data_IF_225038430212
#
_entry.id   IF_225038430212
#
_cell.length_a   1.000
_cell.length_b   1.000
_cell.length_c   1.000
_cell.angle_alpha   90.00
_cell.angle_beta   90.00
_cell.angle_gamma   90.00
#
_symmetry.space_group_name_H-M   'P 1'
#
loop_
_entity.id
_entity.type
_entity.pdbx_description
1 polymer ?
#
# COMPACT_ATOMS: atom_id res chain seq x y z
N UNK A 1 4.02 -10.95 2.56
CA UNK A 1 3.23 -10.14 1.80
C UNK A 1 3.07 -11.21 0.28
N UNK A 2 2.96 -11.20 -0.38
CA UNK A 2 2.80 -11.96 -1.90
C UNK A 2 3.35 -10.44 -2.55
N UNK A 3 4.03 -10.37 -3.38
CA UNK A 3 4.23 -9.11 -4.35
C UNK A 3 3.11 -8.80 -5.13
N UNK A 4 2.46 -9.41 -5.78
CA UNK A 4 1.07 -8.85 -6.24
C UNK A 4 0.03 -8.21 -5.17
N UNK A 5 0.12 -8.51 -4.38
CA UNK A 5 -1.12 -8.24 -3.32
C UNK A 5 -0.40 -6.42 -2.45
N UNK A 6 0.95 -6.61 -2.55
CA UNK A 6 1.40 -4.93 -2.54
C UNK A 6 1.12 -4.08 -3.56
N UNK A 7 1.71 -4.58 -5.50
CA UNK A 7 2.07 -4.18 -6.48
C UNK A 7 0.29 -3.37 -6.63
N UNK A 8 -0.58 -4.11 -6.48
CA UNK A 8 -2.30 -3.77 -6.29
C UNK A 8 -2.45 -2.93 -5.16
N UNK A 9 -1.59 -2.42 -4.33
CA UNK A 9 -1.65 -1.07 -3.61
C UNK A 9 -0.95 0.04 -4.15
N UNK A 10 0.11 0.03 -5.05
CA UNK A 10 0.93 0.58 -5.70
C UNK A 10 0.06 1.54 -6.85
N UNK A 11 -0.93 0.25 -7.42
CA UNK A 11 -1.51 0.50 -8.71
C UNK A 11 -3.04 1.72 -8.28
N UNK A 12 -3.10 1.86 -6.77
CA UNK A 12 -4.23 2.53 -6.34
C UNK A 12 -4.05 4.23 -7.81
N UNK A 13 -4.99 4.27 -8.16
CA UNK A 13 -5.61 5.97 -8.39
C UNK A 13 -4.84 6.87 -7.27
N UNK A 14 -4.00 7.99 -7.82
CA UNK A 14 -3.67 9.16 -6.82
C UNK A 14 -2.06 8.32 -6.06
N UNK A 15 -1.70 6.86 -6.01
CA UNK A 15 -0.50 6.36 -5.24
C UNK A 15 0.89 7.32 -6.14
N UNK A 16 0.73 7.36 -7.24
CA UNK A 16 1.69 7.56 -8.03
C UNK A 16 2.06 9.06 -7.73
N UNK A 17 1.17 9.84 -7.09
CA UNK A 17 1.86 11.32 -6.79
C UNK A 17 2.69 10.89 -4.94
N UNK A 18 2.79 10.19 -4.48
CA UNK A 18 3.51 9.56 -3.13
C UNK A 18 4.64 8.96 -3.30
N UNK A 19 4.32 7.85 -3.96
CA UNK A 19 5.41 6.89 -4.10
C UNK A 19 5.61 6.68 -5.74
N UNK A 20 6.94 5.95 -6.35
CA UNK A 20 6.91 5.53 -7.59
C UNK A 20 6.53 4.47 -7.90
N UNK A 21 5.89 4.02 -8.90
CA UNK A 21 5.03 3.00 -9.32
C UNK A 21 5.90 1.84 -10.17
N UNK A 22 7.14 1.94 -10.16
CA UNK A 22 7.99 1.46 -10.88
C UNK A 22 8.47 -0.28 -10.00
N UNK A 23 7.36 -1.04 -10.26
CA UNK A 23 7.67 -2.33 -10.22
C UNK A 23 8.93 -3.18 -10.41
N UNK A 24 9.72 -2.30 -9.99
CA UNK A 24 11.06 -3.23 -10.24
C UNK A 24 12.06 -2.78 -9.27
N UNK A 25 11.74 -3.37 -8.06
CA UNK A 25 12.26 -3.59 -7.11
C UNK A 25 12.76 -1.90 -6.46
N UNK A 26 12.50 -1.07 -6.87
CA UNK A 26 13.13 0.13 -6.48
C UNK A 26 12.88 0.74 -5.19
N UNK A 27 13.93 0.91 -4.20
CA UNK A 27 13.95 1.68 -2.67
C UNK A 27 12.88 2.25 -2.44
N UNK A 28 11.78 2.03 -1.73
CA UNK A 28 10.13 2.98 -1.75
C UNK A 28 10.98 3.55 -0.31
N UNK A 29 11.14 5.38 -0.29
CA UNK A 29 11.68 5.73 0.88
C UNK A 29 10.43 6.63 1.05
N UNK A 30 9.40 6.05 1.87
CA UNK A 30 8.10 6.20 2.22
C UNK A 30 8.38 6.73 3.56
N UNK A 31 8.22 8.78 3.38
CA UNK A 31 7.92 9.19 4.71
C UNK A 31 6.97 8.73 5.59
N UNK A 32 6.88 9.49 6.82
CA UNK A 32 5.11 9.18 7.76
C UNK A 32 4.51 9.85 6.98
N UNK A 33 4.60 10.70 6.49
CA UNK A 33 3.41 11.99 5.91
C UNK A 33 2.79 11.30 4.47
N UNK A 34 3.60 10.49 3.67
CA UNK A 34 3.28 10.04 2.44
C UNK A 34 2.81 8.41 3.16
N UNK A 35 2.86 7.93 3.93
CA UNK A 35 2.32 6.68 4.59
C UNK A 35 0.84 7.08 5.22
N UNK A 36 0.80 8.02 5.47
CA UNK A 36 -0.62 8.40 6.19
C UNK A 36 -1.13 8.53 4.87
N UNK A 37 -0.84 9.60 3.69
CA UNK A 37 -1.68 9.92 2.96
C UNK A 37 -1.75 8.44 1.77
N UNK A 38 -0.98 7.56 1.73
CA UNK A 38 -1.06 6.09 0.96
C UNK A 38 -2.14 5.13 1.85
N UNK A 39 -2.21 5.53 3.26
CA UNK A 39 -3.06 4.92 4.27
C UNK A 39 -4.93 5.86 4.22
N UNK A 40 -4.84 6.65 3.71
CA UNK A 40 -6.14 7.41 3.79
C UNK A 40 -6.70 6.81 1.56
N UNK A 41 -5.63 6.33 0.90
CA UNK A 41 -6.16 5.77 -0.52
C UNK A 41 -6.32 4.18 -0.18
N UNK A 42 -5.59 3.55 0.50
CA UNK A 42 -5.86 1.83 0.65
C UNK A 42 -7.37 2.14 1.47
N UNK A 43 -7.79 2.67 2.34
CA UNK A 43 -9.17 2.65 2.61
C UNK A 43 -10.02 3.18 2.36
N UNK A 44 -9.87 3.86 1.17
CA UNK A 44 -10.82 4.33 0.52
C UNK A 44 -11.37 3.66 -0.83
N UNK A 45 -10.03 2.46 -1.26
CA UNK A 45 -10.06 2.24 -2.36
C UNK A 45 -10.93 0.67 -2.00
N UNK A 46 -11.59 0.08 -3.27
CA UNK A 46 -12.25 -1.57 -2.90
C UNK A 46 -11.15 -2.49 -3.52
N UNK A 47 -10.37 -3.66 -2.86
CA UNK A 47 -10.03 -4.09 -3.86
C UNK A 47 -10.94 -5.32 -4.50
N UNK A 48 -10.36 -5.85 -5.70
CA UNK A 48 -10.39 -6.36 -6.60
C UNK A 48 -10.66 -7.98 -6.15
N UNK A 49 -11.73 -8.99 -6.47
CA UNK A 49 -11.98 -10.12 -5.79
C UNK A 49 -11.14 -11.00 -5.94
N UNK A 50 -10.61 -11.52 -5.19
CA UNK A 50 -8.94 -12.62 -4.82
C UNK A 50 -7.88 -11.97 -4.57
N UNK A 51 -7.77 -10.35 -4.27
CA UNK A 51 -6.36 -9.83 -4.54
C UNK A 51 -5.77 -10.39 -3.19
N UNK A 52 -6.15 -10.68 -2.20
CA UNK A 52 -5.32 -11.32 -0.21
C UNK A 52 -6.62 -12.66 -0.41
N UNK A 53 -6.94 -13.30 -1.34
CA UNK A 53 -7.62 -14.59 -1.09
C UNK A 53 -8.75 -14.54 -0.18
N UNK A 54 -9.11 -15.24 0.79
CA UNK A 54 -10.31 -14.68 1.14
C UNK A 54 -10.54 -13.49 2.56
N UNK A 55 -9.61 -13.25 2.54
CA UNK A 55 -9.41 -12.05 4.21
C UNK A 55 -9.07 -10.82 3.22
N UNK A 56 -9.44 -10.42 2.38
CA UNK A 56 -9.17 -9.28 1.72
C UNK A 56 -9.23 -7.78 2.80
N UNK A 57 -10.70 -7.42 3.61
CA UNK A 57 -11.04 -6.57 4.88
C UNK A 57 -10.01 -6.90 5.88
N UNK A 58 -9.33 -8.30 6.15
CA UNK A 58 -8.35 -7.84 6.83
C UNK A 58 -6.97 -7.57 6.68
N UNK A 59 -6.71 -8.10 5.31
CA UNK A 59 -5.17 -7.62 4.99
C UNK A 59 -5.28 -5.96 4.47
N UNK A 60 -6.63 -5.44 4.17
CA UNK A 60 -6.73 -3.92 3.92
C UNK A 60 -6.51 -3.23 5.48
N UNK A 61 -7.28 -3.46 6.69
CA UNK A 61 -7.19 -3.75 7.34
C UNK A 61 -5.48 -3.32 8.19
N UNK A 62 -4.82 -4.49 7.84
CA UNK A 62 -3.49 -4.53 8.21
C UNK A 62 -2.66 -3.73 7.68
N UNK A 63 -2.73 -3.15 6.30
CA UNK A 63 -1.80 -2.41 5.34
C UNK A 63 -2.16 -0.79 5.81
N UNK A 64 -3.82 -0.68 6.22
CA UNK A 64 -3.70 0.32 7.02
C UNK A 64 -3.49 0.76 8.12
N UNK A 65 -3.67 -0.08 8.95
CA UNK A 65 -2.23 0.07 10.71
C UNK A 65 -1.09 0.26 10.38
N UNK A 66 -0.48 -0.67 9.42
CA UNK A 66 0.98 -0.27 8.92
C UNK A 66 1.50 0.89 9.15
N UNK A 67 0.58 1.23 7.60
CA UNK A 67 0.57 2.82 6.96
C UNK A 67 0.47 3.81 8.35
N UNK A 68 -0.55 3.80 8.88
CA UNK A 68 -0.51 4.81 10.05
C UNK A 68 0.17 4.93 11.10
N UNK A 69 0.18 3.61 11.27
CA UNK A 69 1.45 3.54 12.57
C UNK A 69 2.75 3.61 11.96
N UNK A 70 3.40 3.44 11.02
CA UNK A 70 4.49 3.34 10.66
C UNK A 70 5.14 4.99 10.27
N UNK A 71 6.62 5.45 10.70
CA UNK A 71 6.81 6.90 11.01
C UNK A 71 8.11 6.47 10.14
N UNK A 72 7.19 5.89 8.71
CA UNK A 72 7.91 6.02 7.59
C UNK A 72 8.17 4.19 7.25
N UNK A 73 8.77 3.93 6.21
CA UNK A 73 9.36 2.46 5.52
C UNK A 73 9.87 2.56 4.53
N UNK A 74 11.15 1.92 4.64
CA UNK A 74 11.95 1.75 3.07
C UNK A 74 11.64 -0.38 2.96
N UNK A 75 11.48 -0.36 1.57
CA UNK A 75 11.31 -1.66 0.93
C UNK A 75 12.76 -1.89 0.30
N UNK A 76 13.16 -2.65 0.28
CA UNK A 76 14.22 -3.26 -0.54
C UNK A 76 13.54 -4.33 -1.36
#
# INVERSE_FOLDING_TARGET
MANGTWFAVLDIPGMEKLVNQLHTNDSLNVTPAKAKKMADLVERWTPPNGWSGQCQEKMKGYIVEFLRGCNGFRSH
#
